data_IF_171154284846
#
_entry.id   IF_171154284846
#
_cell.length_a   1.000
_cell.length_b   1.000
_cell.length_c   1.000
_cell.angle_alpha   90.00
_cell.angle_beta   90.00
_cell.angle_gamma   90.00
#
_symmetry.space_group_name_H-M   'P 1'
#
loop_
_entity.id
_entity.type
_entity.pdbx_description
1 polymer ?
#
# COMPACT_ATOMS: atom_id res chain seq x y z
N UNK A 1 26.08 4.16 12.51
CA UNK A 1 25.44 3.12 12.36
C UNK A 1 24.56 3.63 11.23
N UNK A 2 24.76 2.33 9.86
CA UNK A 2 23.31 2.94 9.29
C UNK A 2 21.56 2.39 9.67
N UNK A 3 21.04 3.81 9.40
CA UNK A 3 19.43 3.82 9.63
C UNK A 3 18.93 3.22 8.99
N UNK A 4 18.43 1.78 9.50
CA UNK A 4 17.41 0.57 8.89
C UNK A 4 16.35 1.65 8.37
N UNK A 5 15.99 1.69 6.83
CA UNK A 5 14.43 1.52 6.28
C UNK A 5 13.82 0.70 5.95
N UNK A 6 12.69 0.64 5.91
CA UNK A 6 11.19 0.10 5.68
C UNK A 6 10.70 0.51 4.73
N UNK A 7 10.26 -0.45 3.73
CA UNK A 7 9.39 -0.24 2.88
C UNK A 7 8.11 -1.60 2.76
N UNK A 8 7.21 -0.45 2.52
CA UNK A 8 6.00 -1.82 2.50
C UNK A 8 4.91 -1.47 1.25
N UNK A 9 4.23 -2.76 0.73
CA UNK A 9 2.62 -2.12 0.18
C UNK A 9 1.76 -3.11 0.89
N UNK A 10 0.79 -2.29 0.44
CA UNK A 10 -0.84 -3.25 1.29
C UNK A 10 -1.99 -3.09 0.35
N UNK A 11 -2.88 -3.78 0.61
CA UNK A 11 -4.13 -3.71 -0.07
C UNK A 11 -4.48 -2.40 0.25
N UNK A 12 -5.25 -1.75 -0.59
CA UNK A 12 -6.28 -0.45 -0.09
C UNK A 12 -7.68 -0.90 -0.28
N UNK A 13 -8.60 -0.67 0.93
CA UNK A 13 -10.00 -1.26 0.69
C UNK A 13 -10.67 0.17 0.17
N UNK A 14 -10.13 1.21 0.36
CA UNK A 14 -10.94 2.57 -0.14
C UNK A 14 -10.53 2.73 -1.47
N UNK A 15 -10.05 1.90 -2.52
CA UNK A 15 -9.55 1.95 -3.82
C UNK A 15 -11.07 1.97 -4.58
N UNK A 16 -11.60 0.85 -4.51
CA UNK A 16 -12.96 -0.09 -4.98
C UNK A 16 -13.46 -1.16 -3.79
N UNK A 17 -14.29 -0.66 -2.43
CA UNK A 17 -14.60 -1.23 -1.78
C UNK A 17 -15.70 -2.29 -2.23
N UNK A 18 -16.44 -2.21 -3.47
CA UNK A 18 -17.14 -3.44 -3.90
C UNK A 18 -16.11 -4.64 -4.16
N UNK A 19 -15.63 -4.15 -5.29
CA UNK A 19 -14.04 -5.13 -6.33
C UNK A 19 -13.36 -5.72 -4.65
N UNK A 20 -12.78 -5.25 -4.27
CA UNK A 20 -11.75 -5.71 -2.90
C UNK A 20 -12.93 -6.42 -1.78
N UNK A 21 -14.21 -5.83 -1.48
CA UNK A 21 -15.26 -7.29 -1.49
C UNK A 21 -15.32 -8.31 -1.67
N UNK A 22 -15.31 -8.42 -2.86
CA UNK A 22 -15.23 -9.75 -4.00
C UNK A 22 -14.06 -10.60 -3.80
N UNK A 23 -12.90 -9.53 -4.18
CA UNK A 23 -11.31 -10.23 -3.69
C UNK A 23 -11.36 -11.00 -2.42
N UNK A 24 -11.47 -10.43 -1.41
CA UNK A 24 -11.44 -10.72 0.03
C UNK A 24 -12.22 -11.99 0.30
N UNK A 25 -13.62 -12.32 -0.78
CA UNK A 25 -14.67 -13.31 -0.55
C UNK A 25 -13.83 -14.75 -1.41
N UNK A 26 -13.39 -14.04 -2.29
CA UNK A 26 -12.32 -15.04 -2.95
C UNK A 26 -11.17 -15.80 -2.42
N UNK A 27 -10.38 -14.93 -1.90
CA UNK A 27 -9.53 -15.38 -1.28
C UNK A 27 -9.50 -16.56 0.47
N UNK A 28 -11.17 -15.76 1.07
CA UNK A 28 -11.59 -16.48 1.69
C UNK A 28 -12.07 -17.52 1.83
N UNK A 29 -12.61 -17.78 0.69
CA UNK A 29 -12.91 -19.41 -0.32
C UNK A 29 -11.35 -20.12 -0.59
N UNK A 30 -10.59 -19.36 -0.97
CA UNK A 30 -9.13 -19.94 -1.22
C UNK A 30 -8.50 -20.65 0.17
N UNK A 31 -8.74 -20.20 1.47
CA UNK A 31 -8.69 -20.62 3.08
C UNK A 31 -7.45 -19.66 3.19
N UNK A 32 -7.35 -18.14 2.47
CA UNK A 32 -6.51 -17.48 2.44
C UNK A 32 -7.34 -16.05 3.61
N UNK A 33 -6.59 -15.49 4.52
CA UNK A 33 -7.28 -13.81 5.08
C UNK A 33 -6.12 -12.68 4.76
N UNK A 34 -7.58 -12.26 3.90
CA UNK A 34 -7.02 -11.03 2.86
C UNK A 34 -7.86 -9.90 4.20
N UNK A 35 -6.87 -9.03 4.41
CA UNK A 35 -7.23 -7.74 5.37
C UNK A 35 -6.87 -6.65 4.69
N UNK A 36 -7.15 -6.01 3.53
CA UNK A 36 -7.26 -4.82 2.95
C UNK A 36 -7.40 -3.47 4.25
N UNK A 37 -6.32 -2.77 3.79
CA UNK A 37 -6.75 -1.19 4.76
C UNK A 37 -7.05 -0.12 3.87
N UNK A 38 -7.52 0.78 4.66
CA UNK A 38 -7.54 2.61 4.26
C UNK A 38 -5.95 2.80 4.53
N UNK A 39 -5.85 3.65 3.66
CA UNK A 39 -5.00 4.84 3.97
C UNK A 39 -4.12 4.79 5.08
N UNK A 40 -5.09 5.21 6.14
CA UNK A 40 -5.22 5.78 7.28
C UNK A 40 -4.09 4.44 8.39
N UNK A 41 -4.77 3.50 8.12
CA UNK A 41 -4.37 2.18 8.65
C UNK A 41 -2.74 1.56 8.40
N UNK A 42 -2.50 2.01 7.10
CA UNK A 42 -0.84 1.69 6.77
C UNK A 42 -0.41 2.53 7.01
N UNK A 43 -0.38 3.72 7.01
CA UNK A 43 0.31 4.94 7.62
C UNK A 43 0.32 4.54 9.30
N UNK A 44 -0.21 4.15 9.61
CA UNK A 44 0.36 3.45 11.15
C UNK A 44 1.02 2.42 11.65
N UNK A 45 1.65 1.73 10.55
CA UNK A 45 2.79 0.78 10.19
C UNK A 45 3.73 1.99 10.34
N UNK A 46 4.13 2.68 10.19
CA UNK A 46 5.00 3.33 10.25
C UNK A 46 5.55 4.34 11.33
N UNK A 47 4.59 4.57 12.42
CA UNK A 47 3.99 5.08 13.71
C UNK A 47 5.68 5.40 14.27
N UNK A 48 6.47 6.59 14.76
CA UNK A 48 7.40 6.78 15.12
C UNK A 48 8.89 6.44 14.26
N UNK A 49 8.41 6.45 13.03
CA UNK A 49 9.66 6.82 11.90
C UNK A 49 9.62 7.76 11.35
N UNK A 50 10.89 8.15 10.86
CA UNK A 50 11.06 9.07 9.39
C UNK A 50 10.24 8.68 8.67
N UNK A 51 9.54 9.48 7.55
CA UNK A 51 8.56 8.91 6.62
C UNK A 51 9.45 9.53 5.83
N UNK A 52 9.42 8.87 4.51
CA UNK A 52 10.41 9.52 3.41
C UNK A 52 9.14 9.76 2.22
N UNK A 53 9.01 11.07 1.64
CA UNK A 53 8.51 12.22 0.53
C UNK A 53 8.29 10.73 -0.69
N UNK A 54 6.79 10.17 -1.22
CA UNK A 54 6.10 11.20 -0.99
C UNK A 54 4.94 10.82 0.09
N UNK A 55 5.11 9.84 0.95
CA UNK A 55 4.82 9.29 1.80
C UNK A 55 4.14 8.23 1.64
N UNK A 56 2.56 7.81 2.39
CA UNK A 56 1.96 6.73 1.57
C UNK A 56 0.78 7.24 0.74
N UNK A 57 0.94 6.30 -0.85
CA UNK A 57 0.34 6.93 -1.88
C UNK A 57 -0.10 5.74 -2.49
N UNK A 58 -0.58 5.58 -3.14
CA UNK A 58 -1.28 4.36 -4.51
C UNK A 58 0.48 3.71 -5.04
N UNK A 59 0.30 2.62 -5.27
CA UNK A 59 1.42 1.61 -5.71
C UNK A 59 2.55 2.46 -7.40
N UNK A 60 1.39 2.55 -7.74
CA UNK A 60 1.67 3.07 -9.03
C UNK A 60 2.34 4.53 -9.24
N UNK A 61 2.11 5.75 -8.09
CA UNK A 61 2.15 7.02 -7.87
C UNK A 61 3.71 6.92 -6.84
N UNK A 62 4.14 5.55 -6.28
CA UNK A 62 5.48 5.84 -5.51
C UNK A 62 6.62 6.06 -6.45
N UNK A 63 7.19 7.62 -6.93
CA UNK A 63 8.33 7.33 -7.31
C UNK A 63 8.54 7.09 -8.69
N UNK A 64 7.39 7.26 -9.68
CA UNK A 64 7.83 6.76 -10.57
C UNK A 64 8.66 7.00 -12.12
N UNK A 65 9.38 5.96 -12.18
CA UNK A 65 10.20 6.08 -13.14
C UNK A 65 9.82 7.32 -14.57
N UNK A 66 10.36 7.36 -15.92
CA UNK A 66 9.91 7.36 -16.73
C UNK A 66 9.52 6.38 -17.87
N UNK A 67 9.04 5.47 -16.98
CA UNK A 67 7.73 3.74 -17.68
C UNK A 67 6.71 5.02 -18.13
N UNK A 68 6.17 4.05 -19.13
CA UNK A 68 4.83 4.55 -19.83
C UNK A 68 3.80 4.58 -18.75
N UNK A 69 3.02 5.47 -18.70
CA UNK A 69 1.73 5.24 -17.60
C UNK A 69 0.92 3.91 -17.84
N UNK A 70 1.38 3.57 -16.67
CA UNK A 70 0.43 1.88 -16.42
C UNK A 70 -1.33 2.64 -16.43
N UNK A 71 -1.80 1.49 -16.97
CA UNK A 71 -3.32 1.61 -17.29
C UNK A 71 -3.63 2.82 -16.24
N UNK A 72 -5.22 3.26 -16.27
CA UNK A 72 -5.49 4.68 -15.84
C UNK A 72 -6.08 4.07 -14.37
N UNK A 73 -6.61 2.66 -14.37
CA UNK A 73 -7.11 2.22 -13.06
C UNK A 73 -6.31 1.99 -11.89
N UNK A 74 -6.60 2.31 -10.70
CA UNK A 74 -6.26 2.14 -9.50
C UNK A 74 -5.37 0.54 -9.73
N UNK A 75 -4.08 0.44 -8.59
CA UNK A 75 -3.13 -0.04 -8.63
C UNK A 75 -3.66 -1.24 -7.66
N UNK A 76 -4.80 -0.53 -6.72
CA UNK A 76 -5.27 -1.38 -5.14
C UNK A 76 -4.21 -1.17 -4.36
N UNK A 77 -3.55 -1.00 -4.20
CA UNK A 77 -1.88 -0.92 -3.11
C UNK A 77 -2.09 0.32 -3.19
N UNK A 78 -1.61 0.37 -1.57
CA UNK A 78 -0.68 1.49 -0.91
C UNK A 78 0.86 1.18 -0.95
N UNK A 79 1.30 2.52 -1.24
CA UNK A 79 2.52 1.66 -0.41
C UNK A 79 3.61 3.03 0.17
N UNK A 80 4.69 2.50 0.90
CA UNK A 80 4.93 3.67 1.70
C UNK A 80 6.56 3.31 2.35
N UNK A 81 7.33 4.17 2.51
CA UNK A 81 8.99 3.51 2.97
C UNK A 81 9.21 4.88 3.64
N UNK A 82 9.51 4.59 5.05
CA UNK A 82 10.02 4.77 6.56
C UNK A 82 11.82 4.70 6.60
N UNK A 83 12.62 5.37 7.22
CA UNK A 83 13.29 5.56 7.87
C UNK A 83 13.47 5.44 9.54
N UNK A 84 14.35 4.04 10.04
CA UNK A 84 14.02 4.17 11.54
C UNK A 84 14.88 5.20 12.23
N UNK A 85 14.27 5.41 13.10
CA UNK A 85 15.48 6.35 14.25
C UNK A 85 16.86 5.92 14.41
#
# INVERSE_FOLDING_TARGET
MPTASGSGTHPGWDFDPEAMAAVRAAARQGGMTLMPRVREQVERFFDGWEMVAPGVVPVKDWRPDDAPAIDEGPAFYWAGMARKP
#
